data_IF_801449072411
#
_entry.id   IF_801449072411
#
_cell.length_a   1.000
_cell.length_b   1.000
_cell.length_c   1.000
_cell.angle_alpha   90.00
_cell.angle_beta   90.00
_cell.angle_gamma   90.00
#
_symmetry.space_group_name_H-M   'P 1'
#
loop_
_entity.id
_entity.type
_entity.pdbx_description
1 polymer ?
#
# COMPACT_ATOMS: atom_id res chain seq x y z
N UNK A 1 -12.10 -27.16 3.30
CA UNK A 1 -12.20 -25.18 3.88
C UNK A 1 -14.18 -25.19 3.49
N UNK A 2 -14.62 -24.66 4.81
CA UNK A 2 -16.15 -24.10 4.48
C UNK A 2 -16.26 -23.47 3.65
N UNK A 3 -17.17 -23.37 3.35
CA UNK A 3 -18.18 -22.60 1.92
C UNK A 3 -18.04 -20.92 2.45
N UNK A 4 -18.13 -21.22 4.16
CA UNK A 4 -18.64 -19.86 4.80
C UNK A 4 -17.54 -18.94 4.79
N UNK A 5 -16.03 -19.57 5.34
CA UNK A 5 -14.85 -19.33 5.30
C UNK A 5 -14.25 -18.46 3.93
N UNK A 6 -14.48 -19.27 3.20
CA UNK A 6 -14.07 -18.43 1.73
C UNK A 6 -15.14 -17.10 1.47
N UNK A 7 -16.69 -17.57 1.59
CA UNK A 7 -17.47 -15.89 1.60
C UNK A 7 -17.22 -15.15 2.29
N UNK A 8 -16.36 -15.29 3.04
CA UNK A 8 -16.30 -14.14 4.56
C UNK A 8 -14.62 -13.94 3.46
N UNK A 9 -13.82 -14.43 3.20
CA UNK A 9 -12.57 -14.45 2.76
C UNK A 9 -12.67 -13.45 1.55
N UNK A 10 -13.47 -13.85 0.56
CA UNK A 10 -13.99 -12.83 -0.61
C UNK A 10 -14.78 -11.27 0.07
N UNK A 11 -15.29 -11.72 1.09
CA UNK A 11 -16.03 -10.05 1.35
C UNK A 11 -14.81 -9.30 1.83
N UNK A 12 -14.07 -9.78 3.31
CA UNK A 12 -12.91 -9.16 3.74
C UNK A 12 -11.92 -8.37 2.71
N UNK A 13 -12.05 -9.38 1.38
CA UNK A 13 -10.86 -8.45 0.24
C UNK A 13 -11.48 -7.70 -0.81
N UNK A 14 -12.63 -8.13 -1.06
CA UNK A 14 -13.42 -6.96 -1.59
C UNK A 14 -13.81 -5.54 -1.08
N UNK A 15 -13.80 -5.48 0.61
CA UNK A 15 -14.17 -4.44 0.84
C UNK A 15 -12.39 -3.52 1.00
N UNK A 16 -11.49 -4.08 1.10
CA UNK A 16 -10.56 -3.63 1.28
C UNK A 16 -9.97 -3.32 -0.03
N UNK A 17 -10.04 -3.73 -1.23
CA UNK A 17 -9.70 -3.31 -2.56
C UNK A 17 -10.74 -2.46 -2.98
N UNK A 18 -12.01 -1.62 -2.50
CA UNK A 18 -12.98 -0.68 -2.09
C UNK A 18 -12.81 0.00 -2.04
N UNK A 19 -12.15 0.21 -0.71
CA UNK A 19 -11.09 1.36 0.08
C UNK A 19 -9.75 1.80 -0.45
N UNK A 20 -8.96 0.50 -1.03
CA UNK A 20 -8.06 0.99 -1.65
C UNK A 20 -7.82 2.24 -2.88
N UNK A 21 -8.73 1.66 -3.44
CA UNK A 21 -9.23 2.35 -5.04
C UNK A 21 -9.52 3.92 -4.93
N UNK A 22 -10.71 4.02 -3.38
CA UNK A 22 -10.44 5.58 -2.95
C UNK A 22 -10.09 6.03 -2.46
N UNK A 23 -8.95 5.53 -2.14
CA UNK A 23 -7.82 6.14 -1.16
C UNK A 23 -6.91 6.49 -2.18
N UNK A 24 -6.95 8.38 -1.81
CA UNK A 24 -6.38 9.54 -2.71
C UNK A 24 -4.44 8.71 -2.07
N UNK A 25 -3.30 9.36 -3.02
CA UNK A 25 -2.01 9.06 -2.92
C UNK A 25 -2.17 10.10 -1.80
N UNK A 26 -1.00 9.99 -0.98
CA UNK A 26 -0.40 10.87 -0.04
C UNK A 26 0.34 9.40 1.34
N UNK A 27 0.80 10.34 2.51
CA UNK A 27 0.74 9.12 3.82
C UNK A 27 0.23 8.60 4.50
N UNK A 28 -0.88 8.42 4.04
CA UNK A 28 -1.09 6.82 4.51
C UNK A 28 -1.17 5.97 3.80
N UNK A 29 -1.46 6.29 2.11
CA UNK A 29 -0.94 4.71 1.09
C UNK A 29 0.76 4.64 1.08
N UNK A 30 1.25 5.73 1.81
CA UNK A 30 3.15 5.28 1.52
C UNK A 30 3.16 4.51 2.89
N UNK A 31 2.21 4.38 4.15
CA UNK A 31 2.39 3.68 4.71
C UNK A 31 2.32 2.41 4.99
N UNK A 32 0.63 2.25 4.24
CA UNK A 32 0.70 0.70 3.55
C UNK A 32 1.87 0.44 2.52
N UNK A 33 1.75 1.37 2.33
CA UNK A 33 3.32 0.36 1.19
C UNK A 33 4.40 -0.16 1.65
N UNK A 34 4.94 0.84 2.51
CA UNK A 34 6.18 0.76 3.45
C UNK A 34 6.21 -0.19 4.71
N UNK A 35 4.97 -0.43 5.29
CA UNK A 35 4.05 -1.83 5.87
C UNK A 35 3.69 -2.96 5.29
N UNK A 36 3.23 -3.36 4.38
CA UNK A 36 3.03 -4.80 4.15
C UNK A 36 3.75 -4.66 2.43
N UNK A 37 4.31 -3.72 1.67
CA UNK A 37 4.69 -4.11 0.97
C UNK A 37 6.10 -4.44 1.15
N UNK A 38 6.67 -3.42 1.81
CA UNK A 38 8.27 -3.46 1.86
C UNK A 38 8.89 -3.82 2.92
N UNK A 39 7.31 -4.77 4.03
CA UNK A 39 8.06 -4.81 5.10
C UNK A 39 8.72 -4.17 6.55
N UNK A 40 8.28 -3.08 6.25
CA UNK A 40 9.16 -2.37 6.77
C UNK A 40 8.54 -1.75 8.71
N UNK A 41 8.83 -2.07 9.76
CA UNK A 41 8.72 -0.99 11.12
C UNK A 41 7.94 0.09 10.69
N UNK A 42 6.92 0.43 10.14
CA UNK A 42 5.94 1.91 10.38
C UNK A 42 5.18 2.15 11.41
N UNK A 43 6.10 3.03 11.95
CA UNK A 43 5.30 3.95 13.40
C UNK A 43 4.84 5.63 13.41
N UNK A 44 3.47 5.52 13.81
CA UNK A 44 3.11 6.37 13.14
C UNK A 44 3.43 7.43 14.76
N UNK A 45 4.25 8.67 14.53
CA UNK A 45 4.79 9.72 15.34
C UNK A 45 5.05 11.40 15.13
N UNK A 46 4.68 12.18 16.34
CA UNK A 46 4.87 13.60 16.20
C UNK A 46 6.33 13.62 16.71
N UNK A 47 7.22 14.26 15.66
CA UNK A 47 8.59 14.66 16.24
C UNK A 47 8.44 16.11 16.77
N UNK A 48 9.13 16.80 17.76
CA UNK A 48 9.43 18.08 17.90
C UNK A 48 8.72 19.04 16.74
N UNK A 49 7.40 19.51 17.31
CA UNK A 49 6.48 20.84 17.04
C UNK A 49 6.26 20.33 15.44
N UNK A 50 6.05 19.35 14.99
CA UNK A 50 5.62 18.68 13.67
C UNK A 50 4.33 18.17 14.02
N UNK A 51 3.51 18.20 13.38
CA UNK A 51 2.06 17.22 12.95
C UNK A 51 2.86 16.10 13.19
N UNK A 52 2.01 14.83 13.40
CA UNK A 52 1.84 13.28 13.36
C UNK A 52 2.57 12.64 11.92
N UNK A 53 3.40 12.18 11.66
CA UNK A 53 4.02 11.61 10.57
C UNK A 53 3.79 10.16 10.43
N UNK A 54 4.54 9.69 9.52
CA UNK A 54 4.95 8.02 9.13
C UNK A 54 5.83 7.98 9.24
N UNK A 55 6.82 7.22 10.22
CA UNK A 55 8.50 6.58 10.47
C UNK A 55 8.58 5.40 10.54
N UNK A 56 9.95 4.71 9.99
CA UNK A 56 11.02 3.72 9.69
C UNK A 56 11.71 3.66 10.23
N UNK A 57 11.47 2.41 10.73
CA UNK A 57 13.15 1.82 12.11
C UNK A 57 13.49 1.11 10.96
N UNK A 58 15.06 1.38 10.52
CA UNK A 58 16.04 0.85 9.56
C UNK A 58 16.05 -0.73 10.53
N UNK A 59 16.69 -1.57 9.96
CA UNK A 59 16.75 -2.79 10.46
C UNK A 59 17.69 -2.77 11.27
N UNK A 60 19.21 -1.77 10.67
CA UNK A 60 20.40 -1.10 11.22
C UNK A 60 20.41 -0.77 12.72
N UNK A 61 19.20 -0.19 13.13
CA UNK A 61 18.83 0.86 14.06
C UNK A 61 18.20 -0.22 15.34
N UNK A 62 17.19 -1.45 15.23
CA UNK A 62 17.40 -2.28 15.38
C UNK A 62 17.77 -2.62 16.98
N UNK A 63 18.93 -2.62 17.53
CA UNK A 63 19.46 -2.56 18.52
C UNK A 63 19.95 -1.22 19.33
N UNK A 64 19.78 -0.08 18.96
CA UNK A 64 19.36 0.83 19.82
C UNK A 64 17.96 1.95 20.25
N UNK A 65 17.51 1.79 21.24
CA UNK A 65 16.28 2.09 21.36
C UNK A 65 16.03 4.29 20.54
N UNK A 66 17.25 4.80 20.83
CA UNK A 66 17.68 5.70 19.93
C UNK A 66 17.83 5.83 18.44
N UNK A 67 17.39 4.23 17.62
CA UNK A 67 17.75 4.16 16.25
C UNK A 67 17.14 5.30 15.72
N UNK A 68 18.09 5.88 14.59
CA UNK A 68 17.69 6.80 13.87
C UNK A 68 16.40 6.47 13.01
N UNK A 69 15.37 7.80 13.20
CA UNK A 69 13.84 7.06 12.54
C UNK A 69 14.02 7.95 10.93
N UNK A 70 13.85 6.83 9.90
CA UNK A 70 13.65 7.60 8.32
C UNK A 70 11.90 8.00 8.43
N UNK A 71 11.68 9.20 7.69
CA UNK A 71 10.84 9.26 7.33
C UNK A 71 9.97 8.34 6.20
N UNK A 72 9.22 7.37 6.56
CA UNK A 72 8.48 7.10 5.16
C UNK A 72 8.66 7.69 3.16
N UNK A 73 9.00 6.93 3.00
CA UNK A 73 9.04 7.55 1.84
C UNK A 73 8.05 7.66 0.90
N UNK A 74 7.78 8.47 -0.13
CA UNK A 74 6.60 9.28 -1.07
C UNK A 74 6.47 8.21 -1.93
N UNK A 75 6.05 7.16 -2.18
CA UNK A 75 5.30 6.18 -3.01
C UNK A 75 4.87 6.86 -3.99
N UNK A 76 3.58 6.53 -3.39
CA UNK A 76 2.41 7.36 -4.13
C UNK A 76 2.06 8.30 -5.52
N UNK A 77 3.35 9.32 -5.08
CA UNK A 77 3.11 10.48 -5.28
C UNK A 77 4.57 10.92 -5.81
N UNK A 78 5.85 10.72 -5.59
CA UNK A 78 6.81 10.65 -6.62
C UNK A 78 7.57 9.06 -7.18
N UNK A 79 7.64 9.38 -8.63
CA UNK A 79 8.21 8.19 -8.92
C UNK A 79 9.43 7.21 -8.74
N UNK A 80 10.23 8.22 -8.12
CA UNK A 80 11.59 7.70 -7.60
C UNK A 80 11.88 6.95 -6.96
N UNK A 81 10.69 6.97 -6.01
CA UNK A 81 10.56 6.20 -4.41
C UNK A 81 9.65 5.09 -5.06
N UNK A 82 8.65 5.45 -5.97
CA UNK A 82 7.92 4.18 -6.35
C UNK A 82 8.72 3.37 -7.08
N UNK A 83 9.67 3.39 -7.98
CA UNK A 83 10.57 2.46 -8.21
C UNK A 83 11.62 1.40 -7.70
N UNK A 84 11.44 2.04 -6.21
CA UNK A 84 12.29 0.25 -5.57
C UNK A 84 10.72 -0.95 -5.93
N UNK A 85 9.54 -0.48 -6.18
CA UNK A 85 8.68 -1.41 -6.14
C UNK A 85 8.31 -1.90 -7.62
N UNK A 86 8.83 -1.28 -8.61
CA UNK A 86 8.76 -1.85 -10.09
C UNK A 86 10.19 -2.62 -9.86
N UNK A 87 11.59 -2.83 -8.94
CA UNK A 87 12.28 -3.02 -9.04
C UNK A 87 12.08 -4.67 -8.56
N UNK A 88 10.87 -4.37 -7.24
CA UNK A 88 10.62 -5.57 -6.81
C UNK A 88 9.95 -6.46 -7.39
N UNK A 89 9.27 -6.64 -8.78
CA UNK A 89 8.27 -7.00 -9.16
C UNK A 89 8.32 -7.73 -10.93
N UNK A 90 8.52 -8.82 -11.54
CA UNK A 90 9.32 -8.62 -12.72
C UNK A 90 8.05 -8.28 -13.62
N UNK A 91 6.58 -8.44 -13.11
CA UNK A 91 5.62 -8.58 -14.24
C UNK A 91 4.61 -7.56 -14.13
N UNK A 92 5.42 -6.32 -14.33
CA UNK A 92 4.35 -5.17 -14.77
C UNK A 92 3.94 -5.04 -16.08
N UNK A 93 2.35 -4.91 -15.70
CA UNK A 93 1.40 -4.08 -16.95
C UNK A 93 1.30 -2.63 -16.77
N UNK A 94 1.27 -2.12 -17.70
CA UNK A 94 1.08 -0.54 -17.32
C UNK A 94 0.05 0.02 -18.68
N UNK A 95 -0.96 0.51 -18.33
CA UNK A 95 -1.65 0.85 -19.68
C UNK A 95 -2.92 2.35 -19.26
N UNK A 96 -2.53 3.11 -19.63
CA UNK A 96 -3.28 4.42 -20.46
C UNK A 96 -4.44 4.54 -21.14
N UNK A 97 -5.04 4.45 -20.66
CA UNK A 97 -6.64 4.84 -21.65
C UNK A 97 -6.86 6.28 -21.79
N UNK A 98 -6.21 7.47 -22.54
CA UNK A 98 -6.21 8.74 -22.68
C UNK A 98 -7.06 9.03 -21.87
N UNK A 99 -8.24 9.71 -21.28
CA UNK A 99 -8.99 10.31 -20.34
C UNK A 99 -9.31 9.36 -19.12
N UNK A 100 -9.85 8.05 -19.43
CA UNK A 100 -10.16 7.18 -18.48
C UNK A 100 -8.97 7.23 -17.29
N UNK A 101 -7.67 7.93 -17.32
CA UNK A 101 -6.70 7.57 -16.77
C UNK A 101 -5.21 6.46 -16.41
N UNK A 102 -4.43 6.22 -15.44
CA UNK A 102 -3.30 5.32 -15.73
C UNK A 102 -3.78 3.89 -14.50
N UNK A 103 -4.06 2.82 -15.22
CA UNK A 103 -4.14 1.27 -14.78
C UNK A 103 -2.72 0.63 -14.67
N UNK A 104 -2.58 0.01 -13.69
CA UNK A 104 -1.21 -0.95 -13.26
C UNK A 104 -1.16 -1.94 -12.73
N UNK A 105 -1.29 -3.27 -13.57
CA UNK A 105 -1.06 -4.86 -12.96
C UNK A 105 -0.10 -5.18 -12.84
N UNK A 106 0.16 -6.47 -11.58
CA UNK A 106 1.42 -7.19 -11.53
C UNK A 106 0.68 -8.59 -11.81
N UNK A 107 0.92 -9.25 -12.18
CA UNK A 107 0.89 -10.79 -12.29
C UNK A 107 1.83 -11.44 -11.52
N UNK A 108 1.09 -12.39 -9.78
CA UNK A 108 2.15 -12.91 -9.26
C UNK A 108 2.49 -14.15 -9.94
N UNK A 109 3.02 -15.19 -8.68
CA UNK A 109 3.52 -16.26 -9.47
C UNK A 109 2.11 -17.29 -9.77
N UNK A 110 1.72 -17.30 -8.64
CA UNK A 110 0.29 -17.93 -8.55
C UNK A 110 -1.08 -17.78 -9.02
N UNK A 111 -0.76 -16.67 -10.38
CA UNK A 111 -2.10 -16.16 -10.60
C UNK A 111 -2.62 -15.46 -9.57
N UNK A 112 -2.04 -14.81 -8.60
CA UNK A 112 -2.70 -13.54 -7.95
C UNK A 112 -2.28 -12.58 -9.04
N UNK A 113 -3.60 -11.75 -9.12
CA UNK A 113 -3.51 -10.54 -9.70
C UNK A 113 -3.16 -8.71 -9.01
N UNK A 114 -2.38 -8.02 -8.35
CA UNK A 114 -2.60 -6.88 -8.25
C UNK A 114 -3.07 -6.12 -9.11
N UNK A 115 -4.38 -5.61 -8.88
CA UNK A 115 -4.14 -4.16 -10.05
C UNK A 115 -4.73 -2.87 -9.20
N UNK A 116 -4.39 -2.06 -9.66
CA UNK A 116 -4.50 -0.60 -8.76
C UNK A 116 -6.00 0.29 -9.29
N UNK A 117 -7.00 -0.46 -10.30
CA UNK A 117 -7.83 0.38 -10.92
C UNK A 117 -7.49 1.53 -11.60
N UNK A 118 -8.55 2.76 -12.04
CA UNK A 118 -7.53 3.74 -12.71
C UNK A 118 -7.59 4.98 -11.55
N UNK A 119 -6.27 5.19 -11.84
CA UNK A 119 -5.37 6.27 -10.66
C UNK A 119 -4.89 7.33 -11.89
N UNK A 120 -4.71 8.47 -11.27
CA UNK A 120 -4.38 9.86 -12.25
C UNK A 120 -2.74 10.01 -12.09
N UNK A 121 -2.10 9.27 -11.84
CA UNK A 121 -0.84 9.22 -11.91
C UNK A 121 0.01 7.85 -11.85
N UNK A 122 1.31 7.84 -12.51
CA UNK A 122 1.89 6.63 -12.83
C UNK A 122 2.35 6.03 -11.28
N UNK A 123 3.14 6.56 -9.89
CA UNK A 123 3.33 6.61 -8.58
C UNK A 123 2.57 6.03 -7.85
N UNK A 124 0.87 6.61 -8.13
CA UNK A 124 0.12 5.97 -7.86
C UNK A 124 -0.90 4.88 -7.89
N UNK A 125 -0.60 4.58 -9.34
CA UNK A 125 -0.87 3.39 -10.19
C UNK A 125 -0.27 2.16 -9.57
N UNK A 126 1.15 2.67 -9.55
CA UNK A 126 2.05 1.27 -9.15
C UNK A 126 1.88 0.99 -7.43
N UNK A 127 1.69 2.21 -7.36
CA UNK A 127 1.69 2.08 -5.29
C UNK A 127 0.24 1.12 -4.74
N UNK A 128 -0.78 1.77 -5.47
CA UNK A 128 -2.19 0.81 -5.04
C UNK A 128 -2.08 -0.83 -6.08
N UNK A 129 -1.11 -0.78 -7.15
CA UNK A 129 -1.06 -2.20 -7.79
C UNK A 129 -0.29 -3.25 -6.68
N UNK A 130 0.03 -2.47 -6.05
CA UNK A 130 1.65 -3.56 -4.93
C UNK A 130 0.72 -3.39 -3.74
N UNK A 131 -0.06 -2.77 -3.54
CA UNK A 131 -0.97 -2.92 -2.09
C UNK A 131 -2.03 -4.38 -2.44
N UNK A 132 -2.49 -3.64 -3.65
CA UNK A 132 -4.09 -4.85 -4.33
C UNK A 132 -3.53 -6.40 -4.41
N UNK A 133 -1.83 -6.46 -4.69
CA UNK A 133 -1.14 -7.81 -4.64
C UNK A 133 -1.51 -8.30 -3.74
N UNK A 134 -0.39 -7.41 -2.56
CA UNK A 134 -0.51 -8.50 -0.61
C UNK A 134 -2.31 -8.69 -0.83
N UNK A 135 -3.44 -7.77 -0.77
CA UNK A 135 -4.94 -8.10 -0.88
C UNK A 135 -5.02 -9.48 -1.47
N UNK A 136 -4.64 -9.49 -2.70
CA UNK A 136 -4.87 -10.90 -3.53
C UNK A 136 -4.21 -11.80 -2.77
N UNK A 137 -2.80 -11.93 -2.02
CA UNK A 137 -2.37 -12.95 -1.62
C UNK A 137 -2.44 -12.65 -0.19
N UNK A 138 -3.79 -12.48 0.18
CA UNK A 138 -4.40 -13.08 1.66
C UNK A 138 -3.56 -12.02 2.29
N UNK A 139 -3.35 -11.02 2.27
CA UNK A 139 -2.72 -10.41 3.42
C UNK A 139 -3.68 -9.30 4.23
N UNK A 140 -3.97 -9.39 5.37
CA UNK A 140 -5.22 -8.60 6.17
C UNK A 140 -4.48 -6.89 6.53
N UNK A 141 -4.99 -5.88 5.55
CA UNK A 141 -4.71 -4.59 6.43
C UNK A 141 -5.83 -4.11 7.12
N UNK A 142 -5.70 -3.94 8.12
CA UNK A 142 -6.60 -3.45 9.15
C UNK A 142 -7.18 -2.11 8.75
N UNK A 143 -5.90 -1.41 8.72
CA UNK A 143 -6.15 0.21 7.82
C UNK A 143 -7.76 0.35 6.76
N UNK A 144 -7.06 -0.67 5.94
CA UNK A 144 -8.30 -0.42 5.12
C UNK A 144 -10.14 -1.31 5.62
N UNK A 145 -10.27 -1.65 6.48
CA UNK A 145 -10.90 -2.22 7.18
C UNK A 145 -12.01 -0.91 8.18
N UNK A 146 -10.90 -0.60 8.89
CA UNK A 146 -11.41 0.16 9.54
C UNK A 146 -12.05 1.37 8.86
N UNK A 147 -13.45 1.59 9.05
CA UNK A 147 -14.54 2.33 8.92
C UNK A 147 -14.19 3.51 10.23
N UNK A 148 -13.26 4.74 9.09
CA UNK A 148 -13.28 5.74 10.10
C UNK A 148 -14.89 6.41 10.49
N UNK A 149 -15.45 6.06 11.28
CA UNK A 149 -16.22 6.73 11.68
C UNK A 149 -16.38 7.68 12.64
N UNK A 150 -16.18 8.56 12.36
CA UNK A 150 -16.89 9.95 12.93
C UNK A 150 -16.44 10.00 14.45
N UNK A 151 -15.18 10.28 14.40
CA UNK A 151 -14.77 11.03 15.94
C UNK A 151 -14.96 12.29 16.15
N UNK A 152 -15.78 12.10 17.25
CA UNK A 152 -16.60 13.56 17.62
C UNK A 152 -15.54 14.34 18.16
#
# INVERSE_FOLDING_TARGET
MSEAIEAMRRSIKQKQMQRLFQMEPGRELDALIARYVEGYQVVRRSLQDMDADYWIRPLSSMRSEEGELERVPTYSTTIFSAHALLNRYRQWRLQSEGEAGIQAEICGDEGAVGSSGACRTVPEAISKAAVALMIAENHLIEELLEEHGDAI
#
